data_IF_616733341881
#
_entry.id   IF_616733341881
#
_cell.length_a   1.000
_cell.length_b   1.000
_cell.length_c   1.000
_cell.angle_alpha   90.00
_cell.angle_beta   90.00
_cell.angle_gamma   90.00
#
_symmetry.space_group_name_H-M   'P 1'
#
loop_
_entity.id
_entity.type
_entity.pdbx_description
1 polymer ?
#
# COMPACT_ATOMS: atom_id res chain seq x y z
N UNK A 1 16.15 -14.58 1.41
CA UNK A 1 16.73 -13.84 2.15
C UNK A 1 16.29 -12.04 2.26
N UNK A 2 16.27 -11.57 3.62
CA UNK A 2 15.84 -9.76 3.84
C UNK A 2 16.86 -9.17 2.18
N UNK A 3 16.37 -8.41 1.67
CA UNK A 3 17.24 -7.46 1.00
C UNK A 3 18.19 -6.71 1.87
N UNK A 4 19.38 -6.30 1.39
CA UNK A 4 20.22 -5.06 2.02
C UNK A 4 19.87 -4.02 2.06
N UNK A 5 20.43 -2.97 2.84
CA UNK A 5 20.22 -1.46 2.55
C UNK A 5 20.46 -1.00 0.74
N UNK A 6 19.25 -0.20 0.96
CA UNK A 6 19.83 0.12 -1.15
C UNK A 6 18.48 -0.25 -1.96
N UNK A 7 18.95 0.15 -2.82
CA UNK A 7 17.90 0.37 -3.86
C UNK A 7 17.91 -1.08 -4.80
N UNK A 8 16.92 -1.98 -4.77
CA UNK A 8 16.75 -3.30 -5.81
C UNK A 8 16.21 -3.49 -6.12
N UNK A 9 15.99 -4.48 -7.14
CA UNK A 9 15.05 -4.84 -8.64
C UNK A 9 14.88 -6.05 -8.56
N UNK A 10 13.62 -6.17 -7.97
CA UNK A 10 12.81 -7.53 -7.91
C UNK A 10 12.25 -7.99 -9.61
N UNK A 11 12.02 -6.75 -10.10
CA UNK A 11 11.87 -7.41 -11.68
C UNK A 11 13.16 -5.71 -12.25
N UNK A 12 13.29 -6.33 -13.60
CA UNK A 12 13.91 -5.27 -14.13
C UNK A 12 13.45 -3.59 -14.14
N UNK A 13 12.17 -3.91 -13.91
CA UNK A 13 11.88 -2.39 -14.02
C UNK A 13 10.80 -2.13 -12.27
N UNK A 14 11.28 -2.96 -11.56
CA UNK A 14 10.58 -2.58 -10.30
C UNK A 14 11.61 -2.39 -9.19
N UNK A 15 11.56 -1.26 -8.59
CA UNK A 15 12.98 -0.57 -7.67
C UNK A 15 12.09 -0.79 -6.37
N UNK A 16 12.90 -1.66 -5.27
CA UNK A 16 12.38 -1.99 -4.33
C UNK A 16 13.70 -0.85 -3.28
N UNK A 17 13.39 0.38 -2.52
CA UNK A 17 14.19 1.20 -1.68
C UNK A 17 13.96 0.50 -0.19
N UNK A 18 15.52 -0.43 0.02
CA UNK A 18 15.15 -0.04 1.57
C UNK A 18 16.11 0.32 2.28
N UNK A 19 15.39 0.27 3.83
CA UNK A 19 15.99 1.35 4.75
C UNK A 19 16.21 0.61 5.75
N UNK A 20 17.24 0.37 6.82
CA UNK A 20 17.56 -0.13 7.69
C UNK A 20 18.15 0.78 8.90
N UNK A 21 17.55 0.82 9.96
CA UNK A 21 17.69 1.10 11.63
C UNK A 21 18.86 0.92 12.07
N UNK A 22 19.92 1.39 13.03
CA UNK A 22 20.68 0.70 13.96
C UNK A 22 19.93 0.14 14.91
N UNK A 23 18.68 0.53 15.22
CA UNK A 23 18.08 -0.22 16.27
C UNK A 23 16.62 -1.19 15.51
N UNK A 24 17.36 -2.18 15.80
CA UNK A 24 16.11 -3.03 16.34
C UNK A 24 14.50 -2.79 16.00
N UNK A 25 14.07 -3.49 15.33
CA UNK A 25 12.36 -3.14 15.38
C UNK A 25 11.58 -3.76 13.93
N UNK A 26 10.20 -3.63 13.97
CA UNK A 26 9.48 -4.47 12.91
C UNK A 26 9.99 -3.74 11.58
N UNK A 27 9.27 -4.51 10.31
CA UNK A 27 9.56 -4.25 9.48
C UNK A 27 8.48 -3.63 8.76
N UNK A 28 7.84 -2.03 7.67
CA UNK A 28 6.76 -2.18 7.30
C UNK A 28 7.41 -2.10 5.72
N UNK A 29 6.28 -2.50 4.86
CA UNK A 29 6.32 -2.44 3.57
C UNK A 29 5.25 -1.55 2.69
N UNK A 30 5.52 -0.50 2.30
CA UNK A 30 4.47 0.84 1.94
C UNK A 30 4.98 0.90 0.09
N UNK A 31 3.85 0.42 -0.49
CA UNK A 31 3.84 0.13 -2.16
C UNK A 31 2.74 0.89 -2.74
N UNK A 32 2.40 1.17 -3.97
CA UNK A 32 2.03 2.18 -4.37
C UNK A 32 1.91 2.12 -6.01
N UNK A 33 0.64 2.75 -6.72
CA UNK A 33 0.55 2.12 -8.44
C UNK A 33 0.53 0.52 -8.51
N UNK A 34 0.00 -0.12 -7.68
CA UNK A 34 -0.90 -1.27 -8.24
C UNK A 34 -1.70 -0.90 -9.78
N UNK A 35 -2.86 -0.16 -9.07
CA UNK A 35 -3.30 0.51 -10.47
C UNK A 35 -2.59 2.15 -11.33
N UNK A 36 -2.64 2.01 -12.40
CA UNK A 36 -1.59 2.96 -13.20
C UNK A 36 -2.58 4.23 -12.73
N UNK A 37 -4.04 4.09 -12.94
CA UNK A 37 -4.99 5.49 -12.73
C UNK A 37 -4.81 6.05 -11.45
N UNK A 38 -4.15 5.62 -10.48
CA UNK A 38 -4.18 6.03 -8.98
C UNK A 38 -3.28 6.50 -8.32
N UNK A 39 -2.68 7.79 -9.00
CA UNK A 39 -1.69 8.34 -8.75
C UNK A 39 -0.76 8.94 -7.64
N UNK A 40 -1.92 9.32 -6.72
CA UNK A 40 -1.69 9.78 -5.61
C UNK A 40 -0.88 9.37 -4.37
N UNK A 41 -1.09 8.10 -4.78
CA UNK A 41 0.03 6.88 -4.03
C UNK A 41 1.23 7.16 -4.34
N UNK A 42 1.80 6.95 -5.61
CA UNK A 42 3.17 7.10 -6.17
C UNK A 42 3.44 8.23 -5.88
N UNK A 43 3.19 9.49 -6.40
CA UNK A 43 3.52 10.75 -5.71
C UNK A 43 3.70 10.93 -4.06
N UNK A 44 3.08 10.33 -3.27
CA UNK A 44 3.10 10.28 -2.23
C UNK A 44 4.54 9.25 -1.72
N UNK A 45 4.58 8.38 -1.90
CA UNK A 45 5.76 7.27 -1.90
C UNK A 45 6.82 7.80 -2.38
N UNK A 46 7.22 8.75 -3.89
CA UNK A 46 7.89 9.55 -4.48
C UNK A 46 8.35 11.06 -3.54
N UNK A 47 7.69 11.43 -2.68
CA UNK A 47 7.97 12.51 -1.69
C UNK A 47 8.25 12.08 -0.74
N UNK A 48 8.21 11.04 -0.07
CA UNK A 48 8.51 10.42 1.06
C UNK A 48 10.13 10.08 1.58
N UNK A 49 10.35 9.65 -0.36
CA UNK A 49 11.98 9.25 -0.87
C UNK A 49 12.50 10.04 -0.74
N UNK A 50 11.86 11.33 -1.24
CA UNK A 50 12.78 12.75 -1.67
C UNK A 50 12.96 13.71 -0.59
N UNK A 51 11.84 13.34 0.84
CA UNK A 51 12.06 14.08 2.03
C UNK A 51 12.99 13.53 3.43
N UNK A 52 13.68 12.14 2.47
CA UNK A 52 14.65 11.48 3.24
C UNK A 52 14.38 10.93 4.69
N UNK A 53 12.58 10.04 3.98
CA UNK A 53 12.28 9.38 5.37
C UNK A 53 12.79 8.06 5.50
N UNK A 54 13.47 7.87 6.87
CA UNK A 54 13.75 6.61 7.30
C UNK A 54 13.44 6.23 8.41
N UNK A 55 13.57 4.79 8.88
CA UNK A 55 12.80 4.16 9.96
C UNK A 55 13.95 4.57 11.17
N UNK A 56 13.11 5.00 12.52
CA UNK A 56 13.91 5.39 13.42
C UNK A 56 14.62 4.01 14.23
N UNK A 57 13.37 2.86 14.09
CA UNK A 57 14.12 1.25 14.23
C UNK A 57 13.56 0.62 13.30
N UNK A 58 14.45 -0.72 12.91
CA UNK A 58 13.68 -1.46 12.80
C UNK A 58 13.65 -1.24 10.83
N UNK A 59 13.11 -1.82 9.85
CA UNK A 59 13.27 -2.09 8.23
C UNK A 59 12.19 -1.25 8.08
N UNK A 60 12.65 -0.19 6.63
CA UNK A 60 11.31 0.24 6.01
C UNK A 60 11.69 -0.12 4.15
N UNK A 61 10.70 -0.48 3.66
CA UNK A 61 10.54 -1.00 2.50
C UNK A 61 9.80 0.27 1.45
N UNK A 62 10.00 1.23 0.73
CA UNK A 62 9.41 1.81 -0.30
C UNK A 62 8.87 1.16 -1.53
N UNK A 63 7.76 1.18 -2.28
CA UNK A 63 8.19 0.67 -3.61
C UNK A 63 6.94 2.03 -4.52
N UNK A 64 7.53 2.34 -5.04
CA UNK A 64 6.77 3.75 -5.63
C UNK A 64 5.66 3.44 -6.71
N UNK A 65 6.05 2.66 -7.36
CA UNK A 65 5.43 1.86 -8.98
C UNK A 65 5.31 0.66 -8.76
N UNK A 66 4.15 -0.23 -8.23
CA UNK A 66 4.12 -1.64 -8.40
C UNK A 66 4.23 -2.23 -10.21
N UNK A 67 2.94 -1.33 -10.59
CA UNK A 67 2.80 -1.53 -12.30
C UNK A 67 3.10 -0.53 -12.57
N UNK A 68 4.53 -0.70 -13.83
CA UNK A 68 5.14 0.16 -14.14
C UNK A 68 4.41 0.49 -15.50
N UNK A 69 4.05 -0.41 -16.17
CA UNK A 69 2.65 -0.53 -17.41
C UNK A 69 1.61 0.08 -17.28
N UNK A 70 1.25 -0.42 -16.40
CA UNK A 70 -0.62 0.64 -15.91
C UNK A 70 -0.48 1.79 -15.45
N UNK A 71 0.96 2.23 -14.75
CA UNK A 71 1.29 3.70 -14.68
C UNK A 71 1.89 4.25 -15.50
N UNK A 72 2.71 3.90 -16.79
CA UNK A 72 2.98 4.71 -17.76
C UNK A 72 1.25 5.11 -18.67
N UNK A 73 0.66 3.59 -18.39
CA UNK A 73 -0.58 4.29 -19.20
C UNK A 73 -1.83 5.29 -19.00
N UNK A 74 -1.42 5.00 -17.74
CA UNK A 74 -2.82 5.74 -16.69
C UNK A 74 -3.84 5.21 -16.43
N UNK A 75 -3.52 4.17 -17.06
CA UNK A 75 -4.91 2.72 -16.76
C UNK A 75 -5.01 2.26 -15.60
N UNK A 76 -5.81 1.25 -15.13
CA UNK A 76 -6.23 0.43 -14.09
C UNK A 76 -4.83 -0.42 -14.44
N UNK A 77 -5.07 -1.40 -15.46
CA UNK A 77 -3.94 -2.49 -16.22
C UNK A 77 -3.14 -1.86 -17.00
N UNK A 78 -2.28 -2.45 -17.51
CA UNK A 78 -1.55 -2.55 -18.62
C UNK A 78 -2.12 -2.75 -20.07
N UNK A 79 -1.96 -2.13 -20.88
CA UNK A 79 -2.54 -2.51 -22.12
C UNK A 79 -2.05 -4.22 -22.47
N UNK A 80 -3.17 -4.21 -22.40
CA UNK A 80 -3.57 -5.72 -22.86
C UNK A 80 -2.66 -6.99 -21.67
N UNK A 81 -2.36 -6.32 -20.13
CA UNK A 81 -2.05 -6.63 -19.12
C UNK A 81 -3.10 -7.12 -18.51
N UNK A 82 -2.97 -8.01 -17.19
CA UNK A 82 -4.19 -8.35 -16.00
C UNK A 82 -3.76 -7.29 -15.21
N UNK A 83 -5.09 -7.38 -14.13
CA UNK A 83 -5.05 -6.44 -12.97
C UNK A 83 -4.60 -7.29 -12.06
N UNK A 84 -3.30 -6.39 -11.54
CA UNK A 84 -2.02 -6.91 -10.83
C UNK A 84 -2.67 -7.00 -9.43
N UNK A 85 -3.69 -6.70 -8.83
CA UNK A 85 -4.66 -6.85 -7.76
C UNK A 85 -5.36 -7.78 -7.49
N UNK A 86 -5.50 -8.72 -9.15
CA UNK A 86 -6.36 -9.65 -8.97
C UNK A 86 -5.32 -10.94 -9.54
N UNK A 87 -3.82 -10.77 -9.66
CA UNK A 87 -3.17 -11.84 -9.77
C UNK A 87 -2.51 -12.71 -8.98
N UNK A 88 -2.68 -12.52 -7.63
CA UNK A 88 -2.02 -12.74 -6.16
C UNK A 88 -2.42 -14.20 -6.24
N UNK A 89 -1.82 -15.41 -6.06
CA UNK A 89 -0.44 -15.08 -5.47
C UNK A 89 0.46 -15.38 -6.35
N UNK A 90 0.40 -15.41 -7.76
CA UNK A 90 1.14 -15.33 -9.23
C UNK A 90 1.95 -16.69 -9.09
N UNK A 91 2.76 -16.16 -10.16
CA UNK A 91 3.76 -17.78 -11.02
C UNK A 91 4.71 -17.21 -11.01
N UNK A 92 5.63 -17.27 -10.83
CA UNK A 92 6.76 -16.79 -11.56
C UNK A 92 7.16 -17.49 -12.72
N UNK A 93 6.63 -18.29 -13.54
CA UNK A 93 6.98 -18.78 -14.66
C UNK A 93 5.65 -18.41 -15.46
N UNK A 94 4.86 -17.87 -15.08
CA UNK A 94 3.51 -17.12 -16.02
C UNK A 94 3.75 -16.37 -17.01
N UNK A 95 3.30 -16.34 -18.45
CA UNK A 95 3.47 -15.36 -19.60
C UNK A 95 2.86 -14.27 -18.87
N UNK A 96 1.85 -13.90 -18.04
CA UNK A 96 1.78 -12.39 -17.89
C UNK A 96 2.52 -12.06 -16.98
N UNK A 97 2.65 -10.63 -17.23
CA UNK A 97 4.32 -9.71 -16.81
C UNK A 97 3.41 -9.83 -14.81
N UNK A 98 2.00 -9.48 -14.58
CA UNK A 98 1.48 -8.89 -13.76
C UNK A 98 1.21 -10.02 -13.13
N UNK A 99 1.09 -11.36 -13.15
CA UNK A 99 1.33 -12.84 -11.98
C UNK A 99 2.77 -12.68 -11.99
N UNK A 100 3.72 -12.54 -13.17
CA UNK A 100 5.15 -12.58 -11.96
C UNK A 100 5.86 -11.70 -11.61
N UNK A 101 4.89 -10.29 -11.59
CA UNK A 101 4.98 -9.30 -10.39
C UNK A 101 4.08 -9.82 -9.39
N UNK A 102 3.07 -10.40 -9.06
CA UNK A 102 2.67 -11.11 -7.48
C UNK A 102 3.22 -11.53 -6.87
N UNK A 103 3.87 -12.52 -7.97
CA UNK A 103 4.60 -13.81 -7.05
C UNK A 103 6.11 -12.95 -6.72
N UNK A 104 6.59 -12.51 -7.40
CA UNK A 104 7.57 -11.84 -6.64
C UNK A 104 7.74 -10.80 -5.80
N UNK A 105 6.94 -10.27 -5.41
CA UNK A 105 6.29 -9.32 -4.31
C UNK A 105 5.96 -9.77 -3.40
N UNK A 106 5.01 -11.29 -3.86
CA UNK A 106 5.09 -12.20 -2.41
C UNK A 106 5.73 -12.58 -1.64
N UNK A 107 7.39 -13.23 -2.59
CA UNK A 107 8.51 -13.74 -2.12
C UNK A 107 9.32 -12.86 -1.51
N UNK A 108 9.30 -11.58 -1.64
CA UNK A 108 9.82 -10.42 -1.52
C UNK A 108 9.20 -10.30 0.19
N UNK A 109 7.67 -10.32 0.04
CA UNK A 109 7.30 -10.27 1.63
C UNK A 109 7.24 -11.24 2.56
N UNK A 110 7.78 -12.76 1.83
CA UNK A 110 7.77 -14.15 2.52
C UNK A 110 9.37 -13.59 3.46
N UNK A 111 10.82 -13.56 2.37
CA UNK A 111 11.71 -13.01 3.07
C UNK A 111 11.77 -12.36 3.84
N UNK A 112 11.30 -11.18 3.76
CA UNK A 112 11.17 -9.72 4.64
C UNK A 112 10.13 -9.74 6.38
N UNK A 113 9.40 -10.74 6.26
CA UNK A 113 8.58 -11.00 7.36
C UNK A 113 7.79 -9.51 8.08
N UNK A 114 7.42 -8.48 7.03
CA UNK A 114 6.92 -7.10 7.31
C UNK A 114 6.01 -7.69 8.65
N UNK A 115 5.94 -6.24 9.68
CA UNK A 115 4.76 -6.27 10.55
C UNK A 115 3.20 -5.64 9.73
N UNK A 116 3.77 -5.11 8.71
CA UNK A 116 2.70 -4.32 8.31
C UNK A 116 3.36 -4.10 7.02
N UNK A 117 2.08 -4.29 6.01
CA UNK A 117 1.96 -4.13 4.25
C UNK A 117 1.18 -3.35 4.43
N UNK A 118 1.36 -2.33 3.52
CA UNK A 118 0.30 -1.38 3.27
C UNK A 118 0.24 -0.76 1.59
N UNK A 119 -0.71 -0.96 0.94
CA UNK A 119 -1.07 -0.66 -0.13
C UNK A 119 -2.00 0.29 -0.68
N UNK A 120 -1.03 1.51 -1.04
CA UNK A 120 -1.59 2.99 -1.02
C UNK A 120 -2.47 3.14 -3.19
N UNK A 121 -3.63 3.15 -2.64
CA UNK A 121 -4.68 3.46 -3.74
C UNK A 121 -6.17 4.11 -3.82
N UNK A 122 -6.52 4.35 -4.89
CA UNK A 122 -7.51 5.78 -4.65
C UNK A 122 -9.10 5.21 -5.56
N UNK A 123 -9.98 5.64 -4.94
CA UNK A 123 -11.27 5.31 -5.83
C UNK A 123 -11.90 6.42 -6.28
N UNK A 124 -12.60 6.40 -7.14
CA UNK A 124 -13.49 6.94 -7.53
C UNK A 124 -14.87 7.11 -7.31
N UNK A 125 -15.06 6.44 -6.61
CA UNK A 125 -16.80 6.55 -5.04
C UNK A 125 -15.83 7.33 -3.96
N UNK A 126 -16.93 8.01 -3.59
CA UNK A 126 -16.45 8.19 -2.14
C UNK A 126 -17.09 7.27 -1.52
N UNK A 127 -16.51 6.97 0.22
CA UNK A 127 -17.10 6.23 0.87
C UNK A 127 -18.67 6.62 1.15
N UNK A 128 -19.49 5.45 1.38
CA UNK A 128 -21.21 5.71 1.57
C UNK A 128 -21.19 4.43 2.07
N UNK A 129 -21.35 4.02 3.16
CA UNK A 129 -21.99 2.79 3.83
C UNK A 129 -23.16 2.26 3.49
N UNK A 130 -23.97 2.90 2.67
CA UNK A 130 -25.20 2.44 2.13
C UNK A 130 -24.72 1.75 0.22
N UNK A 131 -23.80 2.16 0.30
CA UNK A 131 -23.55 1.67 -1.08
C UNK A 131 -21.90 1.10 -1.19
N UNK A 132 -22.36 -0.70 -1.30
CA UNK A 132 -21.14 -1.40 -1.38
C UNK A 132 -20.51 -2.06 -2.79
N UNK A 133 -20.04 -2.25 -3.38
CA UNK A 133 -18.50 -1.28 -2.97
C UNK A 133 -18.31 0.19 -3.50
N UNK A 134 -17.77 1.07 -1.81
CA UNK A 134 -17.52 2.82 -2.00
C UNK A 134 -16.24 2.83 -1.51
N UNK A 135 -15.81 3.29 -1.61
CA UNK A 135 -14.15 3.20 -0.60
C UNK A 135 -12.90 4.36 -0.36
N UNK A 136 -13.88 5.51 -1.32
CA UNK A 136 -13.04 7.18 -0.94
C UNK A 136 -12.89 7.46 0.56
N UNK A 137 -11.79 7.44 0.81
CA UNK A 137 -11.55 7.74 2.39
C UNK A 137 -11.50 6.53 3.22
N UNK A 138 -11.41 5.92 3.62
CA UNK A 138 -11.06 4.13 4.21
C UNK A 138 -9.76 4.21 4.25
N UNK A 139 -9.54 3.41 5.76
CA UNK A 139 -8.47 2.02 5.70
C UNK A 139 -9.22 1.21 6.09
N UNK A 140 -9.22 0.12 4.55
CA UNK A 140 -9.36 -1.77 4.28
C UNK A 140 -8.97 -2.26 4.55
N UNK A 141 -9.09 -3.29 5.40
CA UNK A 141 -8.86 -4.30 5.76
C UNK A 141 -9.68 -5.90 5.53
N UNK A 142 -8.78 -6.96 5.71
CA UNK A 142 -9.46 -8.12 5.19
C UNK A 142 -9.26 -9.34 6.55
N UNK A 143 -9.51 -9.01 7.63
CA UNK A 143 -9.28 -10.00 8.51
C UNK A 143 -10.54 -9.84 9.63
N UNK A 144 -10.64 -10.81 10.18
CA UNK A 144 -11.89 -10.35 11.33
C UNK A 144 -11.50 -11.04 12.56
N UNK A 145 -11.08 -10.29 13.81
CA UNK A 145 -11.28 -9.37 14.09
C UNK A 145 -10.55 -8.14 13.55
N UNK A 146 -11.24 -6.69 13.50
CA UNK A 146 -9.96 -6.02 12.49
C UNK A 146 -9.16 -5.15 13.75
N UNK A 147 -7.71 -5.29 12.87
CA UNK A 147 -6.46 -4.97 13.42
C UNK A 147 -6.81 -3.39 14.34
N UNK A 148 -6.21 -3.72 15.77
CA UNK A 148 -6.12 -2.61 16.63
C UNK A 148 -5.86 -1.28 16.06
N UNK A 149 -4.65 -1.30 14.99
CA UNK A 149 -4.01 -0.16 14.42
C UNK A 149 -4.76 0.71 13.01
N UNK A 150 -6.05 -0.23 12.65
CA UNK A 150 -7.14 0.98 11.76
C UNK A 150 -7.81 1.66 12.92
N UNK A 151 -8.08 1.49 14.04
CA UNK A 151 -8.88 2.19 14.61
C UNK A 151 -8.19 3.57 15.17
N UNK A 152 -7.14 3.17 15.53
CA UNK A 152 -6.08 3.84 15.89
C UNK A 152 -6.04 5.16 15.13
N UNK A 153 -5.68 4.25 14.04
CA UNK A 153 -5.31 5.27 12.69
C UNK A 153 -6.81 6.34 12.32
N UNK A 154 -7.45 5.92 12.17
CA UNK A 154 -8.37 6.46 12.04
C UNK A 154 -9.13 7.51 12.66
N UNK A 155 -9.13 7.23 14.14
CA UNK A 155 -9.28 8.16 15.27
C UNK A 155 -8.34 9.38 15.08
N UNK A 156 -7.25 9.11 14.77
CA UNK A 156 -6.11 9.78 14.84
C UNK A 156 -6.04 11.02 13.65
N UNK A 157 -6.50 10.62 12.54
CA UNK A 157 -6.89 11.34 11.39
C UNK A 157 -8.12 12.12 11.26
N UNK A 158 -9.18 11.75 11.66
CA UNK A 158 -10.67 12.31 12.47
C UNK A 158 -10.08 13.47 13.91
N UNK A 159 -9.55 13.10 14.12
CA UNK A 159 -8.92 14.44 15.67
C UNK A 159 -9.38 15.84 15.04
N UNK A 160 -8.18 16.08 14.04
CA UNK A 160 -7.91 17.15 13.85
C UNK A 160 -8.95 17.53 12.43
N UNK A 161 -9.76 16.91 11.70
CA UNK A 161 -10.54 17.26 10.92
C UNK A 161 -11.69 18.17 11.08
N UNK A 162 -11.96 19.38 10.96
CA UNK A 162 -13.17 19.53 10.80
C UNK A 162 -14.40 19.99 10.03
N UNK A 163 -13.85 19.02 8.76
CA UNK A 163 -14.54 18.71 7.21
C UNK A 163 -14.99 17.33 7.40
N UNK A 164 -16.11 17.09 7.76
CA UNK A 164 -16.65 15.40 7.55
C UNK A 164 -16.53 15.30 5.98
N UNK A 165 -16.25 15.59 4.56
CA UNK A 165 -16.20 15.61 3.89
C UNK A 165 -14.63 14.66 2.95
N UNK A 166 -13.54 14.81 4.53
CA UNK A 166 -12.29 14.80 4.51
C UNK A 166 -12.11 13.58 5.68
N UNK A 167 -13.14 12.70 6.08
CA UNK A 167 -13.33 11.96 7.39
C UNK A 167 -12.91 10.61 6.55
N UNK A 168 -12.01 9.90 7.34
CA UNK A 168 -12.04 8.20 7.28
C UNK A 168 -12.53 7.94 8.14
N UNK A 169 -12.58 6.25 7.39
CA UNK A 169 -13.11 5.26 8.18
C UNK A 169 -12.55 3.79 7.88
N UNK A 170 -12.99 3.11 8.91
CA UNK A 170 -12.71 1.82 8.61
C UNK A 170 -13.63 0.69 7.59
N UNK A 171 -13.08 -0.09 6.86
CA UNK A 171 -13.87 -0.44 5.83
C UNK A 171 -13.50 -2.16 5.74
N UNK A 172 -14.52 -3.49 6.36
CA UNK A 172 -14.51 -4.80 6.13
C UNK A 172 -14.35 -4.82 4.48
N UNK A 173 -13.69 -5.40 3.95
CA UNK A 173 -13.78 -5.82 2.90
C UNK A 173 -12.11 -6.97 1.76
N UNK A 174 -12.96 -8.41 2.12
CA UNK A 174 -12.02 -8.91 2.09
C UNK A 174 -11.92 -9.90 0.57
N UNK A 175 -10.79 -9.59 -0.46
CA UNK A 175 -10.62 -9.63 -1.57
C UNK A 175 -9.49 -11.18 -2.12
N UNK A 176 -10.34 -12.10 -2.12
CA UNK A 176 -9.58 -13.66 -2.40
C UNK A 176 -7.75 -13.68 -2.93
N UNK A 177 -7.86 -12.70 -4.06
CA UNK A 177 -6.82 -12.37 -5.15
C UNK A 177 -6.36 -11.42 -5.04
N UNK A 178 -6.65 -10.55 -4.44
CA UNK A 178 -5.74 -9.20 -3.65
C UNK A 178 -4.43 -9.24 -3.30
N UNK A 179 -3.41 -8.60 -3.44
CA UNK A 179 -2.18 -8.23 -2.47
C UNK A 179 -2.21 -8.66 -1.43
N UNK A 180 -3.15 -7.52 -0.24
CA UNK A 180 -3.41 -7.53 0.89
C UNK A 180 -3.69 -8.74 1.18
N UNK A 181 -4.74 -9.34 1.30
CA UNK A 181 -5.48 -10.69 1.47
C UNK A 181 -4.25 -12.04 1.58
N UNK A 182 -3.92 -12.08 -0.01
CA UNK A 182 -2.58 -13.14 0.06
C UNK A 182 -1.66 -13.12 1.24
N UNK A 183 -1.00 -11.84 1.20
CA UNK A 183 -0.07 -11.35 1.52
C UNK A 183 -0.27 -11.47 3.45
N UNK A 184 -1.69 -11.28 3.97
CA UNK A 184 -1.89 -11.67 5.17
C UNK A 184 -1.99 -13.23 5.54
N UNK A 185 -2.75 -13.97 4.36
CA UNK A 185 -2.39 -15.28 4.20
C UNK A 185 -1.31 -15.95 4.57
N UNK A 186 -0.57 -15.48 3.41
CA UNK A 186 0.95 -16.07 3.70
C UNK A 186 2.38 -15.75 4.74
N UNK A 187 1.86 -14.39 5.43
CA UNK A 187 3.01 -13.98 5.79
C UNK A 187 2.53 -13.77 7.45
N UNK A 188 1.74 -13.46 7.80
CA UNK A 188 0.75 -13.30 8.86
C UNK A 188 0.94 -11.99 9.42
N UNK A 189 0.83 -10.92 8.68
CA UNK A 189 1.36 -9.94 9.14
C UNK A 189 0.04 -8.77 8.83
N UNK A 190 0.05 -7.79 9.42
CA UNK A 190 -0.80 -6.92 8.78
C UNK A 190 -0.96 -6.20 7.53
N UNK A 191 -2.14 -6.48 6.98
CA UNK A 191 -2.53 -6.04 5.45
C UNK A 191 -3.59 -4.97 5.69
N UNK A 192 -3.07 -3.86 4.76
CA UNK A 192 -3.92 -2.82 4.82
C UNK A 192 -3.97 -2.47 3.40
N UNK A 193 -4.90 -1.62 3.08
CA UNK A 193 -5.46 -0.69 1.77
C UNK A 193 -6.09 0.45 1.91
N UNK A 194 -5.13 1.54 1.47
CA UNK A 194 -5.99 2.99 1.55
C UNK A 194 -6.09 3.39 0.82
N UNK A 195 -7.38 4.08 0.69
CA UNK A 195 -8.23 4.32 -0.36
C UNK A 195 -8.68 6.08 -0.20
N UNK A 196 -7.96 6.79 -1.34
CA UNK A 196 -8.43 7.92 -0.97
C UNK A 196 -9.47 8.31 -2.20
N UNK A 197 -10.28 9.34 -1.75
CA UNK A 197 -11.42 9.58 -3.11
C UNK A 197 -10.73 10.75 -4.30
N UNK A 198 -10.73 9.84 -5.27
CA UNK A 198 -10.07 11.16 -6.72
C UNK A 198 -11.31 12.72 -7.06
N UNK A 199 -12.39 12.64 -6.04
CA UNK A 199 -13.01 13.57 -6.47
C UNK A 199 -12.52 15.45 -5.15
N UNK A 200 -11.07 14.62 -4.67
CA UNK A 200 -10.05 15.70 -4.13
C UNK A 200 -9.09 16.31 -5.17
N UNK A 201 -8.24 16.99 -5.06
CA UNK A 201 -7.48 17.43 -5.80
C UNK A 201 -6.41 16.57 -5.26
N UNK A 202 -5.75 16.66 -6.58
CA UNK A 202 -4.36 15.50 -6.45
C UNK A 202 -3.31 15.74 -5.45
N UNK A 203 -3.18 17.33 -4.68
CA UNK A 203 -2.01 17.51 -3.87
C UNK A 203 -3.11 16.86 -2.53
N UNK A 204 -4.34 17.69 -2.64
CA UNK A 204 -4.67 16.95 -1.01
C UNK A 204 -4.65 15.25 -0.92
N UNK A 205 -4.93 14.81 -2.18
CA UNK A 205 -4.97 13.23 -1.99
C UNK A 205 -3.16 12.60 -1.35
N UNK A 206 -2.30 13.31 -1.81
CA UNK A 206 -1.27 12.90 -1.59
C UNK A 206 -0.88 13.36 -0.21
N UNK A 207 -1.18 14.45 0.02
CA UNK A 207 -0.85 14.89 1.87
C UNK A 207 -1.38 13.73 2.36
N UNK A 208 -2.76 13.62 2.02
CA UNK A 208 -3.85 12.58 3.19
C UNK A 208 -2.91 11.07 2.97
N UNK A 209 -2.39 10.58 1.81
CA UNK A 209 -1.50 9.23 1.77
C UNK A 209 -0.61 9.45 2.91
N UNK A 210 0.26 10.54 2.21
CA UNK A 210 1.59 10.41 3.51
C UNK A 210 0.88 10.85 4.92
N UNK A 211 -0.21 11.36 5.70
CA UNK A 211 -0.51 11.46 6.77
C UNK A 211 -0.87 10.10 7.21
N UNK A 212 -1.12 9.39 6.34
CA UNK A 212 -1.87 7.86 7.23
C UNK A 212 -0.59 7.04 6.88
N UNK A 213 0.15 6.95 6.36
CA UNK A 213 1.41 5.99 6.21
C UNK A 213 2.35 6.73 7.24
N UNK A 214 2.46 7.98 7.65
CA UNK A 214 3.47 8.49 8.77
C UNK A 214 2.79 7.55 10.09
N UNK A 215 1.38 7.63 10.30
CA UNK A 215 0.60 7.59 11.27
C UNK A 215 0.69 5.99 11.71
N UNK A 216 0.48 5.36 10.59
CA UNK A 216 1.07 3.51 10.44
C UNK A 216 2.20 3.15 10.68
N UNK A 217 3.55 4.31 10.78
CA UNK A 217 4.41 3.79 10.67
C UNK A 217 5.44 4.54 12.54
N UNK A 218 4.57 5.30 13.05
CA UNK A 218 4.39 5.70 14.16
C UNK A 218 3.63 4.78 14.92
N UNK A 219 2.41 3.98 14.45
CA UNK A 219 1.91 3.07 15.62
C UNK A 219 2.67 1.88 15.69
N UNK A 220 3.53 1.31 14.29
CA UNK A 220 3.66 -0.06 15.00
C UNK A 220 5.41 0.40 15.40
N UNK A 221 5.94 1.79 15.42
CA UNK A 221 7.11 1.77 16.33
C UNK A 221 7.97 1.98 15.18
N UNK A 222 8.03 2.64 13.69
CA UNK A 222 9.26 2.37 12.89
C UNK A 222 9.35 3.51 12.96
N UNK A 223 8.79 4.45 12.68
CA UNK A 223 9.06 6.16 12.78
C UNK A 223 8.79 6.66 14.11
#
# INVERSE_FOLDING_TARGET
>A
MPLAPGVHFILPTLPVHVFEADLPGPTAIIQAGIHGDEVAGVHAVQELLEAGLRPARGRLLLIPVMNPGAYRARLRAAPGGLDLNRSFPGDANAAALETRLARRFLDLCIDEKPALVTTLHESKKRYDPAVNPSFGQTIVYGVDPMPGIVQRTVDALNHSRLDVEEAWAPQFYPVATSSTEIIVDRVGCIGLCIETWMGFDERRRIDMQKEVVGLLLQDIGVC
#
